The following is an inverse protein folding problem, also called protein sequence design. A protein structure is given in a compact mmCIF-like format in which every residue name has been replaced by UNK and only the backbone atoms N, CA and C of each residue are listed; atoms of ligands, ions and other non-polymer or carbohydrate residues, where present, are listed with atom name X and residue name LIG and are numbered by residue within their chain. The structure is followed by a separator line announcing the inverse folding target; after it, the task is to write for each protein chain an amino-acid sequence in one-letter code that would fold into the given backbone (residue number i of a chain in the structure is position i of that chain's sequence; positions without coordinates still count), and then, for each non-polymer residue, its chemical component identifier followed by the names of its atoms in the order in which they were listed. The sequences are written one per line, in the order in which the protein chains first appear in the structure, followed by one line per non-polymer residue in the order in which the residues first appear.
data_IF_719595445652
#
_entry.id   IF_719595445652
#
_cell.length_a   1.000
_cell.length_b   1.000
_cell.length_c   1.000
_cell.angle_alpha   90.00
_cell.angle_beta   90.00
_cell.angle_gamma   90.00
#
_symmetry.space_group_name_H-M   'P 1'
#
loop_
_entity.id
_entity.type
_entity.pdbx_description
1 polymer ?
#
# COMPACT_ATOMS: atom_id res chain seq x y z
N UNK A 1 5.15 -11.33 -15.72
CA UNK A 1 5.30 -9.84 -15.13
C UNK A 1 4.26 -9.64 -14.72
N UNK A 2 3.50 -10.04 -13.93
CA UNK A 2 2.36 -9.52 -13.38
C UNK A 2 1.91 -8.04 -13.59
N UNK A 3 1.24 -7.70 -13.97
CA UNK A 3 0.68 -6.09 -14.43
C UNK A 3 -0.54 -5.53 -13.79
N UNK A 4 -0.60 -4.74 -13.29
CA UNK A 4 -1.68 -3.85 -12.46
C UNK A 4 -2.09 -3.28 -13.48
N UNK A 5 -3.53 -3.32 -13.37
CA UNK A 5 -4.47 -2.08 -14.65
C UNK A 5 -4.60 -0.90 -13.60
N UNK A 6 -4.43 0.15 -13.64
CA UNK A 6 -5.12 1.36 -13.20
C UNK A 6 -5.69 2.36 -13.60
N UNK A 7 -6.57 3.35 -12.93
CA UNK A 7 -6.76 4.71 -14.06
C UNK A 7 -6.49 5.87 -12.57
N UNK A 8 -6.05 7.01 -13.44
CA UNK A 8 -5.65 8.10 -12.77
C UNK A 8 -7.29 8.62 -12.29
N UNK A 9 -7.37 9.11 -11.04
CA UNK A 9 -8.37 10.46 -10.31
C UNK A 9 -8.08 11.75 -10.41
N UNK A 10 -9.04 12.38 -10.71
CA UNK A 10 -8.35 13.98 -10.26
C UNK A 10 -8.91 14.96 -8.67
N UNK A 11 -9.07 13.22 -7.44
CA UNK A 11 -9.11 13.59 -6.76
C UNK A 11 -8.48 12.78 -5.75
N UNK A 12 -8.00 11.51 -6.24
CA UNK A 12 -7.53 10.64 -5.39
C UNK A 12 -6.81 10.00 -6.70
N UNK A 13 -5.12 9.69 -6.63
CA UNK A 13 -3.83 9.78 -7.46
C UNK A 13 -4.14 8.52 -8.21
N UNK A 14 -4.87 7.33 -7.64
CA UNK A 14 -4.79 6.16 -8.48
C UNK A 14 -5.95 5.39 -8.09
N UNK A 15 -6.31 4.51 -9.16
CA UNK A 15 -7.62 3.43 -9.13
C UNK A 15 -7.33 2.16 -9.40
N UNK A 16 -7.35 1.32 -9.05
CA UNK A 16 -7.12 -0.42 -9.54
C UNK A 16 -8.51 -0.61 -10.44
N UNK A 17 -8.40 -1.41 -11.51
CA UNK A 17 -9.33 -1.27 -12.34
C UNK A 17 -9.50 -2.82 -12.26
N UNK A 18 -8.23 -3.81 -12.23
CA UNK A 18 -8.50 -5.44 -12.07
C UNK A 18 -8.24 -5.89 -10.51
N UNK A 19 -8.71 -6.72 -10.08
CA UNK A 19 -8.23 -7.38 -9.30
C UNK A 19 -6.49 -7.50 -9.18
N UNK A 20 -6.23 -7.34 -8.11
CA UNK A 20 -4.55 -8.07 -8.07
C UNK A 20 -4.18 -8.60 -6.58
N UNK A 21 -3.42 -10.09 -6.76
CA UNK A 21 -3.36 -10.62 -5.85
C UNK A 21 -2.02 -11.26 -5.63
N UNK A 22 -1.09 -10.82 -4.92
CA UNK A 22 -0.08 -11.06 -3.87
C UNK A 22 0.13 -12.04 -2.84
N UNK A 23 1.55 -12.86 -3.25
CA UNK A 23 2.28 -13.69 -2.20
C UNK A 23 3.12 -12.61 -1.43
N UNK A 24 2.89 -11.94 -0.23
CA UNK A 24 3.66 -10.93 0.25
C UNK A 24 4.65 -11.61 0.91
N UNK A 25 4.26 -12.97 2.05
CA UNK A 25 5.13 -13.78 2.35
C UNK A 25 4.94 -13.34 3.88
N UNK A 26 4.05 -12.42 4.27
CA UNK A 26 3.69 -12.07 5.46
C UNK A 26 2.84 -12.88 6.49
N UNK A 27 3.29 -13.41 6.95
CA UNK A 27 1.61 -14.39 7.60
C UNK A 27 1.86 -14.07 9.03
N UNK A 28 0.00 -13.94 9.10
CA UNK A 28 -0.69 -13.29 10.04
C UNK A 28 -1.33 -14.88 11.02
N UNK A 29 -1.88 -14.36 12.45
CA UNK A 29 -2.19 -15.28 13.26
C UNK A 29 -4.19 -15.48 12.39
N UNK A 30 -4.60 -14.44 11.99
CA UNK A 30 -5.65 -14.45 11.59
C UNK A 30 -6.06 -13.66 9.90
N UNK A 31 -6.62 -14.32 9.40
CA UNK A 31 -7.15 -13.19 7.98
C UNK A 31 -8.12 -11.89 8.30
N UNK A 32 -7.21 -10.72 7.72
CA UNK A 32 -7.92 -9.55 7.90
C UNK A 32 -8.17 -8.84 6.20
N UNK A 33 -9.13 -8.41 6.47
CA UNK A 33 -10.28 -8.00 5.73
C UNK A 33 -10.06 -6.16 6.25
N UNK A 34 -10.18 -5.24 4.64
CA UNK A 34 -10.66 -3.79 5.31
C UNK A 34 -11.86 -4.16 4.11
N UNK A 35 -12.85 -3.50 4.23
CA UNK A 35 -14.70 -3.51 3.86
C UNK A 35 -15.49 -2.51 4.27
N UNK A 36 -16.42 -2.01 3.27
CA UNK A 36 -17.16 -1.34 4.43
C UNK A 36 -18.00 -2.30 4.64
N UNK A 37 -18.54 -1.92 6.22
CA UNK A 37 -19.19 -2.68 7.05
C UNK A 37 -19.98 -4.07 6.08
N UNK A 38 -20.81 -3.55 5.35
CA UNK A 38 -21.62 -4.53 5.11
C UNK A 38 -21.49 -4.87 3.19
N UNK A 39 -20.56 -4.46 2.40
CA UNK A 39 -20.43 -4.60 1.05
C UNK A 39 -19.61 -5.16 0.36
N UNK A 40 -18.61 -4.28 0.27
CA UNK A 40 -17.32 -4.46 -0.38
C UNK A 40 -15.81 -4.58 0.81
N UNK A 41 -15.58 -5.80 0.30
CA UNK A 41 -13.94 -6.13 0.42
C UNK A 41 -12.94 -5.67 -0.29
N UNK A 42 -12.07 -4.67 -0.16
CA UNK A 42 -11.19 -3.98 -1.00
C UNK A 42 -9.94 -4.20 -1.06
N UNK A 43 -9.75 -4.86 0.90
CA UNK A 43 -8.03 -5.81 0.87
C UNK A 43 -8.42 -6.54 1.60
N UNK A 44 -8.03 -7.69 1.31
CA UNK A 44 -8.16 -9.17 1.63
C UNK A 44 -6.54 -9.58 2.26
N UNK A 45 -6.11 -9.55 3.17
CA UNK A 45 -4.77 -10.60 3.90
C UNK A 45 -5.40 -12.16 4.16
N UNK A 46 -4.89 -13.12 3.46
CA UNK A 46 -4.91 -14.39 3.69
C UNK A 46 -3.73 -14.66 5.22
N UNK A 47 -4.14 -15.45 6.24
CA UNK A 47 -3.04 -16.01 7.34
C UNK A 47 -1.90 -16.64 6.63
N UNK A 48 -1.88 -17.20 5.46
CA UNK A 48 -0.81 -17.54 4.78
C UNK A 48 -0.02 -16.51 4.10
N UNK A 49 -0.22 -15.08 4.21
CA UNK A 49 0.47 -14.43 3.72
C UNK A 49 0.11 -13.53 2.28
N UNK A 50 -0.76 -14.03 1.76
CA UNK A 50 -1.40 -13.68 0.23
C UNK A 50 -2.40 -12.59 0.68
N UNK A 51 -2.08 -11.50 -0.34
CA UNK A 51 -2.85 -10.12 -0.10
C UNK A 51 -3.59 -10.24 -1.29
N UNK A 52 -4.86 -9.93 -1.57
CA UNK A 52 -5.45 -9.62 -2.16
C UNK A 52 -6.30 -8.26 -2.09
N UNK A 53 -5.85 -7.18 -3.42
CA UNK A 53 -6.70 -5.62 -3.15
C UNK A 53 -7.56 -6.06 -4.42
N UNK A 54 -8.92 -5.49 -4.41
CA UNK A 54 -9.84 -5.91 -5.45
C UNK A 54 -9.85 -4.48 -6.19
N UNK A 55 -10.56 -5.04 -6.79
CA UNK A 55 -11.24 -3.53 -8.20
C UNK A 55 -11.95 -2.59 -8.01
N UNK A 56 -11.18 -1.51 -7.67
CA UNK A 56 -12.19 -0.47 -6.96
C UNK A 56 -11.45 -0.09 -5.72
N UNK A 57 -10.37 -0.64 -5.38
CA UNK A 57 -9.34 0.31 -4.56
C UNK A 57 -8.60 1.74 -4.96
N UNK A 58 -8.83 2.62 -4.34
CA UNK A 58 -7.94 3.62 -4.63
C UNK A 58 -6.86 4.02 -3.69
N UNK A 59 -5.78 4.65 -4.20
CA UNK A 59 -4.44 4.35 -3.39
C UNK A 59 -3.52 5.96 -3.69
N UNK A 60 -2.37 6.39 -2.89
CA UNK A 60 -2.04 7.56 -3.04
C UNK A 60 -0.56 7.24 -4.37
N UNK A 61 -0.17 5.77 -4.35
CA UNK A 61 0.63 5.92 -5.61
C UNK A 61 1.95 6.56 -4.95
N UNK A 62 2.93 6.65 -5.39
CA UNK A 62 4.33 6.98 -5.25
C UNK A 62 4.10 8.37 -4.63
N UNK A 63 4.75 8.30 -2.94
CA UNK A 63 4.79 9.40 -2.36
C UNK A 63 5.77 10.02 -1.97
N UNK A 64 6.74 10.69 -2.65
CA UNK A 64 8.16 11.31 -2.61
C UNK A 64 8.51 11.85 -3.42
N UNK A 65 10.01 12.37 -3.83
CA UNK A 65 11.02 12.67 -4.80
C UNK A 65 11.34 12.01 -5.89
N UNK A 66 10.36 10.56 -5.85
CA UNK A 66 10.39 9.40 -6.38
C UNK A 66 9.81 9.49 -7.75
N UNK A 67 10.87 9.62 -8.92
CA UNK A 67 10.18 9.16 -10.14
C UNK A 67 8.90 8.15 -10.15
N UNK A 68 7.83 8.69 -10.82
CA UNK A 68 7.33 7.50 -10.98
C UNK A 68 7.50 6.75 -12.27
N UNK A 69 8.04 5.50 -11.96
CA UNK A 69 8.44 4.54 -12.58
C UNK A 69 7.21 3.48 -12.75
N UNK A 70 6.94 2.72 -13.48
CA UNK A 70 5.80 1.67 -13.74
C UNK A 70 6.49 0.72 -12.54
N UNK A 71 7.75 0.54 -12.52
CA UNK A 71 8.17 -0.07 -11.45
C UNK A 71 7.93 0.01 -10.02
N UNK A 72 7.60 0.79 -9.79
CA UNK A 72 7.53 1.42 -8.66
C UNK A 72 5.55 1.68 -8.15
N UNK A 73 4.66 1.14 -9.25
CA UNK A 73 3.32 1.62 -8.90
C UNK A 73 2.75 0.63 -8.73
N UNK A 74 2.81 -0.58 -8.92
CA UNK A 74 2.67 -2.77 -8.04
C UNK A 74 3.49 -2.28 -6.54
N UNK A 75 4.90 -2.14 -6.40
CA UNK A 75 5.23 -1.36 -5.06
C UNK A 75 3.68 -0.77 -4.05
N UNK A 76 3.65 0.45 -4.72
CA UNK A 76 3.13 1.54 -3.79
C UNK A 76 1.95 1.23 -4.00
N UNK A 77 1.15 0.41 -4.68
CA UNK A 77 -0.13 -0.61 -4.26
C UNK A 77 -0.32 -1.40 -3.21
N UNK A 78 1.11 -2.63 -2.74
CA UNK A 78 0.81 -3.06 -2.03
C UNK A 78 1.51 -2.74 -0.61
N UNK A 79 1.76 -1.45 -0.97
CA UNK A 79 2.78 -0.77 -0.06
C UNK A 79 0.98 0.06 1.30
N UNK A 80 0.97 0.81 0.08
CA UNK A 80 -0.51 1.64 0.60
C UNK A 80 -1.57 0.98 1.48
N UNK A 81 -1.61 -0.71 1.06
CA UNK A 81 -2.63 -1.49 1.51
C UNK A 81 -2.15 -2.19 2.32
N UNK A 82 -1.38 -2.34 2.48
CA UNK A 82 -0.63 -2.48 3.69
C UNK A 82 -0.13 -1.48 5.15
N UNK A 83 0.11 -0.50 4.51
CA UNK A 83 -0.21 0.26 5.74
C UNK A 83 -1.51 0.83 6.01
N UNK A 84 -2.79 0.58 5.56
CA UNK A 84 -3.83 0.83 5.57
C UNK A 84 -4.41 0.13 6.92
N UNK A 85 -3.95 -1.38 6.35
CA UNK A 85 -4.43 -2.25 7.41
C UNK A 85 -3.61 -2.26 8.67
N UNK A 86 -2.41 -1.29 8.79
CA UNK A 86 -1.66 -0.72 9.97
C UNK A 86 -2.56 0.47 10.72
N UNK A 87 -2.78 1.31 9.70
CA UNK A 87 -3.55 2.51 10.00
C UNK A 87 -5.29 2.24 10.53
N UNK A 88 -6.01 0.98 10.20
CA UNK A 88 -6.93 0.27 10.59
C UNK A 88 -6.98 0.01 11.52
N UNK A 89 -5.72 -0.76 12.77
CA UNK A 89 -5.59 -1.33 13.75
C UNK A 89 -5.28 -3.11 13.68
N UNK A 90 -5.68 -3.07 12.43
CA UNK A 90 -6.03 -4.62 11.91
C UNK A 90 -4.21 -5.23 12.34
N UNK A 91 -3.32 -4.82 11.52
CA UNK A 91 -1.70 -5.52 11.58
C UNK A 91 -0.90 -4.27 12.54
N UNK A 92 -0.34 -5.53 13.19
CA UNK A 92 0.71 -4.65 14.10
C UNK A 92 2.29 -3.55 13.05
N UNK A 93 1.68 -2.21 13.27
CA UNK A 93 2.67 -1.49 12.60
C UNK A 93 4.29 -1.57 13.07
N UNK A 94 4.23 -1.83 14.53
CA UNK A 94 5.75 -2.03 14.80
C UNK A 94 6.19 -3.82 14.34
N UNK A 95 5.78 -4.85 14.30
CA UNK A 95 6.22 -5.93 13.37
C UNK A 95 5.87 -5.78 12.30
N UNK A 96 5.08 -5.64 11.74
CA UNK A 96 4.96 -5.40 10.54
C UNK A 96 5.00 -4.54 9.50
N UNK A 97 5.40 -3.18 9.62
CA UNK A 97 6.32 -2.30 9.05
C UNK A 97 7.20 -2.59 8.49
N UNK A 98 8.31 -3.05 9.04
CA UNK A 98 9.59 -3.28 8.18
C UNK A 98 9.52 -4.80 6.84
N UNK A 99 8.24 -5.63 7.64
CA UNK A 99 8.10 -6.49 5.90
C UNK A 99 7.89 -5.62 5.50
N UNK A 100 6.41 -4.57 5.34
CA UNK A 100 5.79 -3.95 4.35
C UNK A 100 6.90 -3.07 3.35
N UNK A 101 7.74 -2.43 4.48
CA UNK A 101 8.54 -1.85 3.80
C UNK A 101 9.93 -2.62 2.60
N UNK A 102 10.30 -3.49 3.24
CA UNK A 102 10.99 -4.43 2.62
C UNK A 102 10.51 -5.37 1.57
N UNK A 103 9.12 -5.64 1.43
CA UNK A 103 8.56 -6.10 0.48
C UNK A 103 8.31 -5.04 -0.84
N UNK A 104 8.08 -3.97 -0.29
CA UNK A 104 8.29 -3.02 -1.65
C UNK A 104 9.41 -3.18 -2.52
N UNK A 105 10.43 -2.95 -1.36
CA UNK A 105 11.82 -2.88 -2.13
C UNK A 105 12.12 -4.08 -2.87
N UNK A 106 11.59 -5.18 -2.60
CA UNK A 106 11.91 -6.67 -3.38
C UNK A 106 10.97 -6.85 -4.48
N UNK A 107 9.52 -5.99 -4.91
CA UNK A 107 9.07 -5.62 -5.71
C UNK A 107 9.49 -4.43 -6.94
N UNK A 108 9.67 -3.38 -6.30
CA UNK A 108 10.53 -3.06 -6.93
C UNK A 108 12.27 -3.51 -7.74
N UNK A 109 12.67 -3.88 -7.43
CA UNK A 109 13.85 -4.69 -7.45
C UNK A 109 13.25 -5.55 -8.58
N UNK A 110 12.50 -6.96 -8.70
CA UNK A 110 11.45 -7.88 -9.27
C UNK A 110 10.78 -7.03 -10.67
N UNK A 111 10.57 -5.66 -10.70
CA UNK A 111 10.16 -4.96 -11.61
C UNK A 111 11.01 -3.97 -12.58
N UNK A 112 12.46 -4.61 -11.81
CA UNK A 112 13.70 -3.87 -12.48
C UNK A 112 14.25 -2.37 -12.12
N UNK A 113 13.87 -1.83 -11.19
CA UNK A 113 14.28 -0.78 -10.50
C UNK A 113 15.82 -1.10 -10.03
N UNK A 114 16.44 -0.05 -9.79
CA UNK A 114 18.17 -0.22 -9.94
C UNK A 114 17.99 -0.34 -8.30
N UNK A 115 18.96 -1.51 -8.03
CA UNK A 115 19.09 -1.63 -6.02
C UNK A 115 19.79 -0.73 -5.61
N UNK A 116 19.85 0.44 -6.31
CA UNK A 116 20.20 1.81 -5.33
C UNK A 116 19.06 2.30 -5.05
N UNK A 117 18.56 2.79 -5.90
CA UNK A 117 17.53 3.28 -6.12
C UNK A 117 16.38 2.46 -5.22
N UNK A 118 16.19 1.41 -4.85
CA UNK A 118 15.39 0.56 -4.29
C UNK A 118 15.73 1.08 -2.99
N UNK A 119 16.59 0.49 -2.49
CA UNK A 119 17.22 0.84 -1.10
C UNK A 119 17.24 2.19 -1.08
N UNK A 120 17.38 3.26 -1.75
CA UNK A 120 16.46 4.73 -0.82
C UNK A 120 15.86 4.44 -1.24
N UNK A 121 14.69 4.31 -1.85
CA UNK A 121 12.75 4.17 -1.67
C UNK A 121 12.71 3.70 -0.02
N UNK A 122 13.46 2.45 -0.14
CA UNK A 122 12.94 1.94 1.47
C UNK A 122 13.38 2.57 2.72
N UNK A 123 14.75 3.68 2.55
CA UNK A 123 15.25 4.37 3.39
C UNK A 123 14.60 5.57 3.64
N UNK A 124 14.30 5.71 2.71
CA UNK A 124 13.07 7.27 2.76
C UNK A 124 11.24 6.87 3.09
N UNK A 125 10.79 5.48 2.82
CA UNK A 125 9.92 4.76 3.47
C UNK A 125 10.04 4.59 5.01
N UNK A 126 10.89 4.32 5.21
CA UNK A 126 11.32 4.30 6.73
C UNK A 126 11.53 5.46 7.80
N UNK A 127 11.92 6.64 7.18
CA UNK A 127 12.15 8.05 7.75
C UNK A 127 10.82 8.63 7.49
N UNK A 128 9.84 8.17 6.69
CA UNK A 128 8.75 9.19 6.29
C UNK A 128 7.16 8.56 6.92
N UNK A 129 7.37 7.18 6.69
CA UNK A 129 6.33 6.78 7.18
C UNK A 129 5.96 5.64 8.63
N UNK A 130 6.76 6.57 9.20
CA UNK A 130 6.62 6.65 10.53
C UNK A 130 5.43 7.65 10.66
N UNK A 131 5.04 8.37 10.51
CA UNK A 131 4.26 9.51 10.66
C UNK A 131 3.00 8.94 9.33
N UNK A 132 2.89 8.43 8.40
CA UNK A 132 1.95 7.45 7.57
C UNK A 132 1.12 6.59 8.33
N UNK A 133 1.76 5.76 9.09
CA UNK A 133 1.51 4.77 10.12
C UNK A 133 0.75 5.02 11.29
N UNK A 134 0.31 5.92 11.47
CA UNK A 134 -0.55 6.69 12.69
C UNK A 134 -2.24 6.46 12.34
N UNK A 135 -2.57 6.29 13.16
CA UNK A 135 -3.74 6.22 13.48
C UNK A 135 -4.25 8.07 12.52
N UNK A 136 -5.42 7.95 10.95
CA UNK A 136 -5.64 9.31 11.36
C UNK A 136 -6.87 10.12 12.61
N UNK A 137 -5.96 10.51 13.66
CA UNK A 137 -7.07 11.36 14.67
C UNK A 137 -8.28 12.02 13.88
N UNK A 138 -9.44 11.77 13.95
CA UNK A 138 -10.24 12.50 13.33
C UNK A 138 -10.86 13.58 13.79
N UNK A 139 -9.77 14.84 13.59
CA UNK A 139 -9.96 16.10 13.36
C UNK A 139 -10.41 16.34 12.01
N UNK A 140 -11.37 16.18 11.68
CA UNK A 140 -12.19 16.95 10.47
C UNK A 140 -12.10 18.89 10.75
N UNK A 141 -11.14 18.82 9.83
CA UNK A 141 -10.50 20.40 9.54
C UNK A 141 -11.62 20.75 8.18
N UNK A 142 -12.85 20.67 8.06
CA UNK A 142 -13.21 20.66 6.80
C UNK A 142 -12.68 22.34 6.05
N UNK A 143 -11.90 22.75 5.45
CA UNK A 143 -11.56 23.92 4.54
C UNK A 143 -12.62 24.45 3.65
N UNK A 144 -13.38 25.12 3.52
CA UNK A 144 -14.27 26.00 2.92
C UNK A 144 -13.26 27.11 2.35
N UNK A 145 -13.14 26.47 0.97
CA UNK A 145 -12.39 27.35 0.05
C UNK A 145 -13.89 28.77 -1.10
N UNK A 146 -13.65 29.86 -0.55
CA UNK A 146 -14.70 30.94 -1.24
C UNK A 146 -14.60 29.95 -3.19
#
# INVERSE_FOLDING_TARGET
MDQIVYRNLKNYKYQLVKSYSYETGIKTNRTIRIGSKNEKVFVDMDSDGLLRIEAGYAWDGPSGPTFDTKTFMRGSLLHDALYQLMREEKLDRYEYREAADRLLEKICLEDGMNSFRAAYVYRFVRWFGESSAKPKDETKEWEVAP
#
